data_IF_431153929556
#
_entry.id   IF_431153929556
#
_cell.length_a   1.000
_cell.length_b   1.000
_cell.length_c   1.000
_cell.angle_alpha   90.00
_cell.angle_beta   90.00
_cell.angle_gamma   90.00
#
_symmetry.space_group_name_H-M   'P 1'
#
loop_
_entity.id
_entity.type
_entity.pdbx_description
1 polymer ?
#
# COMPACT_ATOMS: atom_id res chain seq x y z
N UNK A 1 -27.58 -30.47 22.81
CA UNK A 1 -27.95 -29.20 21.64
C UNK A 1 -26.79 -27.68 21.75
N UNK A 2 -26.61 -27.21 23.24
CA UNK A 2 -25.85 -26.13 23.52
C UNK A 2 -24.20 -26.70 23.04
N UNK A 3 -23.79 -27.71 22.63
CA UNK A 3 -22.47 -27.34 22.47
C UNK A 3 -22.50 -27.33 20.42
N UNK A 4 -23.34 -27.49 19.90
CA UNK A 4 -23.26 -27.28 18.48
C UNK A 4 -23.66 -25.80 18.38
N UNK A 5 -24.23 -25.06 18.74
CA UNK A 5 -24.23 -23.37 19.15
C UNK A 5 -23.07 -22.69 19.23
N UNK A 6 -22.25 -23.54 20.22
CA UNK A 6 -20.62 -23.36 20.92
C UNK A 6 -19.66 -23.16 19.35
N UNK A 7 -19.59 -24.67 18.49
CA UNK A 7 -18.79 -24.99 17.48
C UNK A 7 -18.73 -24.09 16.37
N UNK A 8 -20.84 -23.64 16.65
CA UNK A 8 -20.93 -22.25 15.67
C UNK A 8 -20.20 -21.22 15.68
N UNK A 9 -20.70 -20.82 16.62
CA UNK A 9 -19.78 -19.21 17.38
C UNK A 9 -18.38 -19.37 16.82
N UNK A 10 -17.73 -20.24 17.04
CA UNK A 10 -16.18 -20.61 17.08
C UNK A 10 -15.79 -20.66 15.75
N UNK A 11 -16.61 -21.50 14.54
CA UNK A 11 -16.30 -21.65 13.21
C UNK A 11 -16.18 -19.86 12.75
N UNK A 12 -17.45 -19.46 13.05
CA UNK A 12 -17.99 -17.70 12.22
C UNK A 12 -16.57 -17.20 12.81
N UNK A 13 -15.82 -16.92 13.87
CA UNK A 13 -15.21 -16.19 14.57
C UNK A 13 -13.91 -16.24 14.10
N UNK A 14 -13.72 -17.29 13.75
CA UNK A 14 -12.39 -18.13 13.33
C UNK A 14 -11.95 -17.64 11.23
N UNK A 15 -13.22 -17.37 10.59
CA UNK A 15 -13.50 -16.93 9.34
C UNK A 15 -13.46 -15.46 9.14
N UNK A 16 -13.94 -14.77 10.35
CA UNK A 16 -13.49 -13.07 10.47
C UNK A 16 -11.98 -12.51 10.72
N UNK A 17 -11.31 -13.90 10.96
CA UNK A 17 -9.49 -13.01 11.48
C UNK A 17 -8.77 -12.97 10.58
N UNK A 18 -8.98 -13.92 9.00
CA UNK A 18 -8.16 -13.72 8.01
C UNK A 18 -9.00 -12.12 7.21
N UNK A 19 -8.24 -11.42 7.87
CA UNK A 19 -8.23 -9.77 6.89
C UNK A 19 -6.73 -10.05 6.78
N UNK A 20 -7.26 -10.27 5.56
CA UNK A 20 -5.73 -10.49 4.46
C UNK A 20 -5.47 -8.88 4.77
N UNK A 21 -3.94 -9.16 5.13
CA UNK A 21 -3.21 -7.57 4.79
C UNK A 21 -3.17 -7.86 3.50
N UNK A 22 -3.80 -6.99 2.57
CA UNK A 22 -3.60 -6.87 1.53
C UNK A 22 -2.61 -6.12 1.30
N UNK A 23 -2.22 -7.25 0.48
CA UNK A 23 -0.24 -6.75 0.26
C UNK A 23 0.32 -5.77 -0.78
N UNK A 24 0.21 -4.60 0.62
CA UNK A 24 0.44 -3.33 -0.39
C UNK A 24 1.28 -3.26 -1.54
N UNK A 25 0.70 -3.44 -2.79
CA UNK A 25 1.99 -3.65 -3.77
C UNK A 25 2.25 -2.64 -3.90
N UNK A 26 4.21 -2.87 -3.87
CA UNK A 26 4.75 -1.71 -3.63
C UNK A 26 4.90 -1.05 -5.61
N UNK A 27 4.81 0.79 -5.51
CA UNK A 27 4.85 0.70 -7.41
C UNK A 27 5.92 1.77 -7.12
N UNK A 28 6.60 1.73 -7.82
CA UNK A 28 7.64 3.22 -8.78
C UNK A 28 7.05 3.45 -10.18
N UNK A 29 7.13 4.75 -10.08
CA UNK A 29 6.53 5.49 -10.83
C UNK A 29 7.74 6.56 -11.60
N UNK A 30 7.93 6.40 -12.68
CA UNK A 30 9.71 7.14 -13.21
C UNK A 30 9.19 7.87 -14.40
N UNK A 31 10.20 8.67 -14.58
CA UNK A 31 10.02 9.70 -15.90
C UNK A 31 8.85 10.44 -15.14
N UNK A 32 8.12 10.56 -14.41
CA UNK A 32 6.86 12.02 -14.20
C UNK A 32 7.41 13.18 -14.01
N UNK A 33 6.43 13.82 -14.08
CA UNK A 33 6.27 15.15 -13.57
C UNK A 33 5.46 15.19 -12.56
N UNK A 34 6.41 15.77 -11.72
CA UNK A 34 5.45 15.72 -9.72
C UNK A 34 5.25 17.27 -9.58
N UNK A 35 3.93 17.49 -9.37
CA UNK A 35 4.08 18.75 -8.31
C UNK A 35 3.36 18.20 -6.78
N UNK A 36 4.10 18.84 -6.06
CA UNK A 36 4.44 18.72 -4.92
C UNK A 36 2.82 19.15 -4.08
N UNK A 37 2.28 20.11 -4.26
CA UNK A 37 1.20 20.65 -3.60
C UNK A 37 1.29 22.31 -3.22
N UNK A 38 2.50 22.16 -2.83
CA UNK A 38 3.00 23.67 -2.78
C UNK A 38 3.36 24.55 -3.80
N UNK A 39 3.28 23.76 -4.85
CA UNK A 39 3.99 24.81 -6.42
C UNK A 39 5.19 24.60 -6.68
N UNK A 40 6.09 23.04 -6.22
CA UNK A 40 7.31 22.55 -6.22
C UNK A 40 7.10 21.99 -7.62
N UNK A 41 7.66 21.77 -8.45
CA UNK A 41 7.94 21.16 -9.63
C UNK A 41 9.21 20.05 -10.03
N UNK A 42 9.46 19.00 -10.22
CA UNK A 42 9.83 17.79 -10.51
C UNK A 42 9.85 18.20 -11.77
N UNK A 43 10.46 17.66 -12.93
CA UNK A 43 9.86 17.63 -14.32
C UNK A 43 10.33 15.96 -14.99
N UNK A 44 11.05 15.29 -14.19
CA UNK A 44 11.78 14.05 -14.63
C UNK A 44 12.26 13.13 -13.05
N UNK A 45 11.09 12.72 -12.31
CA UNK A 45 11.11 12.38 -11.02
C UNK A 45 10.88 10.67 -10.99
N UNK A 46 11.08 10.07 -9.69
CA UNK A 46 10.13 8.87 -9.27
C UNK A 46 9.82 8.89 -8.15
N UNK A 47 8.48 8.58 -8.04
CA UNK A 47 7.86 8.49 -6.95
C UNK A 47 7.93 6.91 -6.71
N UNK A 48 8.06 6.25 -5.29
CA UNK A 48 8.61 5.38 -4.18
C UNK A 48 7.00 5.04 -3.75
N UNK A 49 5.83 4.05 -3.73
CA UNK A 49 4.52 4.22 -2.77
C UNK A 49 5.33 2.41 -2.68
N UNK A 50 5.15 2.71 -1.27
CA UNK A 50 4.68 0.55 0.00
C UNK A 50 4.13 1.36 0.63
N UNK A 51 3.42 -0.05 0.87
CA UNK A 51 2.28 0.00 2.28
C UNK A 51 1.13 1.41 2.19
N UNK A 52 0.87 1.38 0.82
CA UNK A 52 -0.37 2.87 0.58
C UNK A 52 0.21 4.03 1.03
N UNK A 53 1.91 3.93 0.95
CA UNK A 53 2.89 5.39 1.37
C UNK A 53 3.33 5.91 0.39
N UNK A 54 4.16 6.84 -0.04
CA UNK A 54 4.74 7.71 -0.35
C UNK A 54 6.15 7.60 0.76
N UNK A 55 7.30 7.07 0.26
CA UNK A 55 8.40 6.59 0.80
C UNK A 55 9.27 7.46 0.48
N UNK A 56 9.39 7.86 -0.75
CA UNK A 56 10.63 8.48 -1.34
C UNK A 56 10.05 9.58 -2.64
N UNK A 57 10.61 10.44 -2.63
CA UNK A 57 10.24 11.59 -3.94
C UNK A 57 11.42 11.82 -4.62
N UNK A 58 12.13 11.72 -5.46
CA UNK A 58 13.26 12.34 -5.81
C UNK A 58 13.55 12.61 -7.65
N UNK A 59 13.83 13.47 -7.94
CA UNK A 59 14.26 13.58 -9.08
C UNK A 59 15.09 12.59 -9.42
N UNK A 60 15.33 12.51 -11.18
CA UNK A 60 15.46 11.36 -11.84
C UNK A 60 17.45 11.05 -11.85
N UNK A 61 17.69 10.23 -11.51
CA UNK A 61 19.25 10.04 -11.26
C UNK A 61 19.93 10.09 -12.56
N UNK A 62 20.47 11.27 -12.85
CA UNK A 62 21.25 11.10 -13.65
C UNK A 62 22.86 10.25 -13.57
N UNK A 63 22.40 8.70 -14.87
CA UNK A 63 23.72 8.10 -15.02
C UNK A 63 24.25 8.41 -16.40
N UNK A 64 25.71 9.38 -16.17
CA UNK A 64 26.12 10.06 -17.38
C UNK A 64 27.54 9.48 -16.77
#
# INVERSE_FOLDING_TARGET
>A
MRKLLIYSCLAFSVSFGAVQAVSAQSLVITNARIIDGNGGVINRGAVVVRDGRIVSVSEAASSV
#
